data_IF_673716038545
#
_entry.id   IF_673716038545
#
_cell.length_a   1.000
_cell.length_b   1.000
_cell.length_c   1.000
_cell.angle_alpha   90.00
_cell.angle_beta   90.00
_cell.angle_gamma   90.00
#
_symmetry.space_group_name_H-M   'P 1'
#
loop_
_entity.id
_entity.type
_entity.pdbx_description
1 polymer ?
#
# COMPACT_ATOMS: atom_id res chain seq x y z
N UNK A 1 1.32 -1.87 -8.96
CA UNK A 1 1.03 -1.06 -7.61
C UNK A 1 1.34 0.38 -8.12
N UNK A 2 1.51 0.86 -9.33
CA UNK A 2 1.52 2.25 -10.19
C UNK A 2 0.84 3.33 -9.13
N UNK A 3 -0.55 2.99 -8.54
CA UNK A 3 -1.50 3.54 -8.05
C UNK A 3 -1.20 4.02 -6.83
N UNK A 4 0.11 3.29 -6.19
CA UNK A 4 0.45 3.98 -4.92
C UNK A 4 1.19 5.25 -4.86
N UNK A 5 1.64 5.63 -6.26
CA UNK A 5 2.15 7.01 -5.96
C UNK A 5 1.15 7.88 -6.93
N UNK A 6 0.28 7.61 -7.36
CA UNK A 6 -1.16 9.02 -7.81
C UNK A 6 -0.85 9.91 -6.68
N UNK A 7 -1.23 11.02 -7.17
CA UNK A 7 -1.69 12.55 -6.64
C UNK A 7 -2.82 12.26 -6.36
N UNK A 8 -3.55 12.96 -5.86
CA UNK A 8 -5.28 13.51 -5.95
C UNK A 8 -5.69 13.65 -6.98
N UNK A 9 -4.79 14.51 -8.64
CA UNK A 9 -5.23 14.82 -9.81
C UNK A 9 -5.15 13.16 -10.63
N UNK A 10 -4.20 12.57 -10.02
CA UNK A 10 -4.34 11.04 -11.29
C UNK A 10 -5.70 10.21 -10.90
N UNK A 11 -5.98 10.09 -9.33
CA UNK A 11 -7.02 9.53 -9.18
C UNK A 11 -8.30 9.93 -9.58
N UNK A 12 -8.46 11.40 -9.62
CA UNK A 12 -9.55 11.95 -10.05
C UNK A 12 -9.81 11.89 -11.93
N UNK A 13 -8.62 12.08 -12.54
CA UNK A 13 -8.59 11.45 -13.92
C UNK A 13 -9.10 9.98 -13.82
N UNK A 14 -8.62 8.92 -13.14
CA UNK A 14 -9.09 7.64 -13.18
C UNK A 14 -9.98 7.71 -12.52
N UNK A 15 -10.69 8.47 -11.71
CA UNK A 15 -12.59 8.65 -11.46
C UNK A 15 -12.87 8.70 -12.64
N UNK A 16 -12.59 9.40 -13.65
CA UNK A 16 -12.85 10.13 -14.96
C UNK A 16 -13.25 9.16 -15.87
N UNK A 17 -11.99 8.39 -15.93
CA UNK A 17 -11.78 7.07 -17.33
C UNK A 17 -12.81 6.33 -17.02
N UNK A 18 -13.34 5.83 -15.68
CA UNK A 18 -14.29 4.56 -15.34
C UNK A 18 -15.53 5.20 -15.55
N UNK A 19 -15.76 6.77 -15.80
CA UNK A 19 -16.94 7.08 -16.25
C UNK A 19 -17.69 7.71 -15.33
N UNK A 20 -17.12 8.80 -13.68
CA UNK A 20 -17.65 8.56 -12.61
C UNK A 20 -16.90 10.26 -12.28
N UNK A 21 -16.97 10.94 -14.39
CA UNK A 21 -16.59 12.20 -13.99
C UNK A 21 -16.98 13.49 -13.14
N UNK A 22 -18.75 13.43 -12.92
CA UNK A 22 -19.19 13.92 -11.76
C UNK A 22 -18.35 13.95 -10.49
N UNK A 23 -18.10 13.39 -10.11
CA UNK A 23 -17.62 12.49 -8.75
C UNK A 23 -15.95 12.99 -8.75
N UNK A 24 -15.15 14.12 -9.46
CA UNK A 24 -13.75 14.12 -9.71
C UNK A 24 -13.00 15.06 -8.13
N UNK A 25 -14.44 16.27 -8.38
CA UNK A 25 -14.05 17.45 -7.19
C UNK A 25 -14.40 16.44 -5.37
N UNK A 26 -15.42 15.53 -5.40
CA UNK A 26 -15.18 14.61 -4.69
C UNK A 26 -14.27 14.20 -4.02
N UNK A 27 -13.25 13.44 -4.99
CA UNK A 27 -11.88 13.02 -4.47
C UNK A 27 -10.75 13.99 -4.50
N UNK A 28 -10.82 14.85 -5.47
CA UNK A 28 -9.67 15.88 -4.98
C UNK A 28 -9.55 16.47 -3.86
N UNK A 29 -10.78 17.18 -3.77
CA UNK A 29 -11.46 18.04 -2.56
C UNK A 29 -11.47 17.39 -0.72
N UNK A 30 -11.44 16.28 -1.32
CA UNK A 30 -11.14 15.09 0.42
C UNK A 30 -9.66 14.72 0.11
N UNK A 31 -8.86 15.06 -0.66
CA UNK A 31 -7.32 14.52 -0.83
C UNK A 31 -7.13 13.20 -1.42
N UNK A 32 -8.16 12.49 -2.02
CA UNK A 32 -8.06 11.23 -1.81
C UNK A 32 -6.71 10.96 -2.56
N UNK A 33 -5.91 10.61 -2.68
CA UNK A 33 -4.81 9.77 -3.42
C UNK A 33 -4.57 8.43 -3.55
N UNK A 34 -3.49 8.09 -4.27
CA UNK A 34 -3.40 6.41 -4.39
C UNK A 34 -3.40 5.76 -3.15
N UNK A 35 -2.53 6.08 -2.17
CA UNK A 35 -2.73 5.46 -0.97
C UNK A 35 -4.07 5.50 -0.29
N UNK A 36 -4.74 6.35 -0.26
CA UNK A 36 -6.15 6.34 0.47
C UNK A 36 -7.34 5.67 -0.56
N UNK A 37 -6.95 5.16 -1.58
CA UNK A 37 -7.95 4.55 -1.75
C UNK A 37 -7.92 3.17 -1.49
N UNK A 38 -7.28 2.46 -0.80
CA UNK A 38 -7.44 1.13 -0.03
C UNK A 38 -8.80 1.80 1.16
N UNK A 39 -8.75 2.96 1.24
CA UNK A 39 -9.66 3.29 2.38
C UNK A 39 -10.66 3.21 1.67
N UNK A 40 -11.05 3.36 0.46
CA UNK A 40 -12.35 3.40 -0.56
C UNK A 40 -13.65 2.18 -0.44
N UNK A 41 -14.35 2.78 0.32
CA UNK A 41 -15.25 1.44 0.06
C UNK A 41 -16.60 1.48 0.28
N UNK A 42 -17.86 0.94 0.51
CA UNK A 42 -19.50 1.49 0.24
C UNK A 42 -19.59 1.96 1.62
N UNK A 43 -18.58 1.96 2.43
CA UNK A 43 -19.41 2.80 3.51
C UNK A 43 -18.96 4.39 3.66
N UNK A 44 -17.78 4.58 3.38
CA UNK A 44 -17.37 5.89 2.95
C UNK A 44 -17.29 6.90 1.60
N UNK A 45 -17.75 6.09 0.87
CA UNK A 45 -18.36 6.76 -0.30
C UNK A 45 -19.66 7.61 -0.19
N UNK A 46 -20.67 7.20 0.74
CA UNK A 46 -21.55 8.32 0.92
C UNK A 46 -20.80 9.55 1.56
N UNK A 47 -19.81 9.36 2.76
CA UNK A 47 -19.20 10.49 3.35
C UNK A 47 -18.01 11.36 2.52
N UNK A 48 -17.54 11.13 1.21
CA UNK A 48 -17.16 11.48 0.57
C UNK A 48 -17.43 12.72 -0.35
N UNK A 49 -19.21 12.59 -0.43
CA UNK A 49 -20.35 13.12 -1.76
C UNK A 49 -20.59 12.22 -2.54
N UNK A 50 -20.27 10.64 -2.89
CA UNK A 50 -21.34 9.77 -3.21
C UNK A 50 -21.98 8.96 -2.87
N UNK A 51 -23.35 9.81 -3.01
CA UNK A 51 -24.71 9.63 -2.09
C UNK A 51 -25.46 8.66 -2.96
N UNK A 52 -25.32 8.22 -4.54
CA UNK A 52 -25.85 7.35 -5.67
C UNK A 52 -25.47 5.70 -4.89
N UNK A 53 -26.67 4.70 -4.40
CA UNK A 53 -26.44 3.69 -4.60
C UNK A 53 -25.82 2.71 -5.39
N UNK A 54 -26.03 3.16 -6.55
CA UNK A 54 -25.49 2.37 -7.38
C UNK A 54 -24.03 2.87 -8.16
N UNK A 55 -23.77 3.96 -7.90
CA UNK A 55 -22.58 4.54 -8.16
C UNK A 55 -21.52 4.27 -7.16
N UNK A 56 -21.96 4.16 -5.51
CA UNK A 56 -21.28 3.20 -4.98
C UNK A 56 -21.04 1.90 -5.04
N UNK A 57 -22.18 1.13 -5.34
CA UNK A 57 -21.44 -0.18 -5.85
C UNK A 57 -20.30 -0.56 -6.71
N UNK A 58 -20.81 0.61 -7.98
CA UNK A 58 -19.89 0.72 -9.23
C UNK A 58 -18.29 1.02 -8.59
N UNK A 59 -18.22 2.16 -7.91
CA UNK A 59 -16.82 2.40 -7.63
C UNK A 59 -16.09 1.75 -6.90
N UNK A 60 -16.97 0.94 -5.94
CA UNK A 60 -16.11 0.01 -5.36
C UNK A 60 -15.89 -0.77 -5.65
N UNK A 61 -16.48 -1.44 -6.88
CA UNK A 61 -15.88 -2.55 -7.76
C UNK A 61 -15.06 -2.05 -8.08
N UNK A 62 -14.73 -0.82 -9.06
CA UNK A 62 -13.72 -1.12 -9.57
C UNK A 62 -12.50 -0.34 -8.74
N UNK A 63 -12.73 0.33 -7.27
CA UNK A 63 -11.34 0.33 -6.82
C UNK A 63 -11.41 -0.92 -5.95
N UNK A 64 -11.75 -2.02 -6.14
CA UNK A 64 -11.29 -3.33 -5.75
C UNK A 64 -10.33 -4.34 -7.30
N UNK A 65 -10.53 -3.79 -8.05
CA UNK A 65 -10.46 -4.27 -9.46
C UNK A 65 -9.00 -3.69 -9.66
N UNK A 66 -8.88 -2.46 -9.31
CA UNK A 66 -7.43 -1.38 -9.29
C UNK A 66 -6.63 -1.82 -8.42
N UNK A 67 -7.03 -1.96 -7.29
CA UNK A 67 -6.24 -2.83 -5.96
C UNK A 67 -5.71 -3.82 -6.02
N UNK A 68 -6.66 -5.12 -6.99
CA UNK A 68 -6.31 -6.22 -7.27
C UNK A 68 -6.58 -6.72 -5.62
N UNK A 69 -7.86 -6.37 -5.24
CA UNK A 69 -8.11 -6.73 -4.05
C UNK A 69 -9.29 -7.98 -3.94
N UNK A 70 -10.05 -8.54 -3.15
CA UNK A 70 -11.40 -9.67 -2.88
C UNK A 70 -11.96 -8.84 -1.89
N UNK A 71 -13.26 -9.18 -2.38
CA UNK A 71 -14.68 -8.52 -1.65
C UNK A 71 -14.52 -9.16 -0.09
N UNK A 72 -14.70 -8.68 0.93
CA UNK A 72 -14.85 -9.52 1.94
C UNK A 72 -16.24 -9.96 2.20
N UNK A 73 -16.19 -11.52 2.42
CA UNK A 73 -17.25 -11.92 1.93
C UNK A 73 -17.65 -11.68 3.58
N UNK A 74 -19.36 -12.00 3.50
CA UNK A 74 -20.43 -11.55 4.50
C UNK A 74 -20.18 -12.86 5.70
N UNK A 75 -19.31 -13.72 5.42
CA UNK A 75 -19.01 -15.05 5.95
C UNK A 75 -17.80 -15.46 6.46
N UNK A 76 -17.14 -14.46 6.34
CA UNK A 76 -15.77 -14.74 6.68
C UNK A 76 -15.76 -14.77 8.90
N UNK A 77 -15.09 -16.25 9.35
CA UNK A 77 -15.20 -16.49 10.90
C UNK A 77 -14.23 -15.12 11.20
N UNK A 78 -14.83 -14.80 13.07
CA UNK A 78 -13.94 -13.79 13.58
C UNK A 78 -12.64 -13.88 14.01
N UNK A 79 -12.27 -15.65 13.70
CA UNK A 79 -11.46 -15.92 13.61
C UNK A 79 -9.81 -15.70 12.85
N UNK A 80 -10.61 -15.70 11.44
CA UNK A 80 -10.07 -15.42 10.18
C UNK A 80 -10.07 -13.42 10.09
N UNK A 81 -8.34 -13.77 9.03
CA UNK A 81 -8.17 -11.93 8.87
C UNK A 81 -9.15 -11.38 8.33
N UNK A 82 -9.43 -10.20 8.44
CA UNK A 82 -10.48 -9.25 7.77
C UNK A 82 -10.81 -9.15 6.73
N UNK A 83 -9.95 -8.97 5.91
CA UNK A 83 -8.96 -8.92 4.35
C UNK A 83 -8.58 -9.94 4.24
N UNK A 84 -8.04 -9.92 2.78
CA UNK A 84 -6.95 -10.97 1.89
C UNK A 84 -5.78 -9.91 2.38
N UNK A 85 -4.72 -10.89 1.95
CA UNK A 85 -3.51 -10.68 2.24
C UNK A 85 -3.12 -9.46 1.58
N UNK A 86 -3.48 -9.45 0.49
CA UNK A 86 -3.35 -7.82 -0.77
C UNK A 86 -3.73 -6.97 0.26
N UNK A 87 -4.84 -7.10 0.39
CA UNK A 87 -5.73 -5.69 1.03
C UNK A 87 -4.94 -5.17 2.85
N UNK A 88 -4.29 -6.28 3.02
CA UNK A 88 -3.87 -6.02 4.78
C UNK A 88 -2.36 -5.50 4.42
N UNK A 89 -1.64 -5.80 2.85
CA UNK A 89 -0.50 -5.15 2.38
C UNK A 89 -0.48 -4.03 2.40
N UNK A 90 -1.77 -3.52 1.40
CA UNK A 90 -2.04 -2.21 1.42
C UNK A 90 -2.35 -1.08 1.93
N UNK A 91 -3.24 -2.22 3.47
CA UNK A 91 -3.56 -1.04 4.37
C UNK A 91 -1.86 -0.82 5.07
N UNK A 92 -0.64 -1.77 5.41
CA UNK A 92 0.13 -1.06 5.42
C UNK A 92 0.71 0.06 5.01
N UNK A 93 1.02 -0.15 3.26
CA UNK A 93 2.00 0.77 2.30
C UNK A 93 0.57 1.92 2.46
N UNK A 94 -0.06 1.64 2.87
CA UNK A 94 -1.89 3.17 2.76
C UNK A 94 -0.90 4.25 3.58
N UNK A 95 -0.05 3.66 4.97
CA UNK A 95 0.86 4.46 6.42
C UNK A 95 1.91 5.27 5.52
N UNK A 96 2.44 6.20 5.30
CA UNK A 96 3.79 7.07 5.40
C UNK A 96 4.93 6.60 6.62
N UNK A 97 5.81 6.21 5.88
CA UNK A 97 7.04 5.71 6.77
C UNK A 97 8.17 5.34 6.20
N UNK A 98 8.99 5.22 6.36
CA UNK A 98 10.39 4.17 5.84
C UNK A 98 10.39 3.30 5.31
N UNK A 99 10.02 2.13 6.71
CA UNK A 99 9.48 1.53 6.82
C UNK A 99 8.83 1.00 5.52
N UNK A 100 7.50 1.47 5.86
CA UNK A 100 6.33 1.14 5.30
C UNK A 100 6.30 1.17 3.49
N UNK A 101 7.44 2.26 2.97
CA UNK A 101 7.82 2.71 1.54
C UNK A 101 8.66 1.35 1.47
N UNK A 102 9.45 1.02 1.87
CA UNK A 102 10.14 0.12 1.84
C UNK A 102 9.83 -1.46 1.35
N UNK A 103 8.92 -1.99 2.49
CA UNK A 103 8.27 -3.16 2.80
C UNK A 103 7.99 -3.83 1.49
N UNK A 104 7.96 -4.66 1.07
CA UNK A 104 7.82 -5.98 0.40
C UNK A 104 6.34 -6.44 0.15
N UNK A 105 5.92 -6.98 -0.67
CA UNK A 105 4.80 -8.15 -0.53
C UNK A 105 5.33 -9.35 0.50
N UNK A 106 6.84 -9.92 -0.56
CA UNK A 106 7.59 -10.73 0.11
C UNK A 106 7.95 -10.93 1.96
N UNK A 107 8.38 -9.60 2.23
CA UNK A 107 8.55 -9.71 3.60
C UNK A 107 6.78 -9.41 4.19
N UNK A 108 6.28 -9.11 3.82
CA UNK A 108 5.11 -8.83 4.41
C UNK A 108 4.38 -10.30 4.84
N UNK A 109 4.49 -11.14 3.78
CA UNK A 109 3.93 -12.33 3.72
C UNK A 109 4.85 -13.36 5.23
N UNK A 110 6.19 -13.07 4.94
CA UNK A 110 6.91 -13.47 6.56
C UNK A 110 6.58 -13.26 7.52
N UNK A 111 6.32 -11.60 7.84
CA UNK A 111 5.58 -11.07 8.93
C UNK A 111 4.64 -11.59 9.37
N UNK A 112 3.99 -12.07 8.29
CA UNK A 112 2.86 -12.99 8.83
C UNK A 112 2.51 -13.95 9.14
N UNK A 113 3.71 -14.96 8.76
CA UNK A 113 4.06 -16.56 9.08
C UNK A 113 4.75 -16.47 10.29
N UNK A 114 5.30 -15.48 10.79
CA UNK A 114 6.45 -15.26 11.99
C UNK A 114 5.89 -13.64 12.30
N UNK A 115 5.20 -13.33 13.17
CA UNK A 115 4.95 -12.00 13.92
C UNK A 115 6.09 -11.57 15.03
N UNK A 116 6.88 -12.19 15.27
CA UNK A 116 7.94 -11.97 16.21
C UNK A 116 9.37 -12.25 15.29
N UNK A 117 9.30 -12.08 13.97
CA UNK A 117 10.14 -12.12 13.41
C UNK A 117 10.97 -10.54 13.21
N UNK A 118 11.65 -10.13 13.87
CA UNK A 118 12.83 -8.59 14.04
C UNK A 118 12.89 -8.63 12.57
N UNK A 119 12.58 -7.23 12.48
CA UNK A 119 12.83 -7.03 10.71
C UNK A 119 14.67 -6.85 10.39
N UNK A 120 15.23 -7.77 9.61
CA UNK A 120 16.74 -7.51 9.72
C UNK A 120 16.97 -6.25 9.21
N UNK A 121 17.02 -4.97 9.56
CA UNK A 121 17.53 -3.77 9.45
C UNK A 121 18.81 -3.76 8.76
N UNK A 122 18.53 -4.24 7.22
CA UNK A 122 19.45 -3.06 5.97
C UNK A 122 20.59 -2.07 6.10
N UNK A 123 20.40 -1.85 7.70
CA UNK A 123 20.90 -0.18 7.86
C UNK A 123 22.91 -0.71 8.05
N UNK A 124 23.23 -2.09 7.81
CA UNK A 124 24.66 -2.27 7.95
C UNK A 124 25.42 -2.74 6.68
N UNK A 125 25.17 -2.20 5.50
CA UNK A 125 25.97 -2.90 3.69
C UNK A 125 26.68 -1.96 3.41
N UNK A 126 26.70 -0.95 4.22
CA UNK A 126 27.60 0.67 3.53
C UNK A 126 28.78 1.14 4.30
N UNK A 127 29.39 0.72 4.72
CA UNK A 127 30.42 0.99 6.36
C UNK A 127 31.85 0.03 6.04
N UNK A 128 31.90 -0.70 5.40
CA UNK A 128 32.75 -1.49 5.56
C UNK A 128 33.67 -2.31 4.23
N UNK A 129 34.00 -1.31 2.99
CA UNK A 129 34.83 -1.19 2.15
C UNK A 129 35.82 -0.19 1.95
N UNK A 130 36.48 0.06 2.81
CA UNK A 130 37.49 0.95 3.08
C UNK A 130 38.72 0.85 4.21
N UNK A 131 39.30 -0.32 4.53
CA UNK A 131 39.95 -1.01 5.79
C UNK A 131 40.74 -2.26 5.13
N UNK A 132 41.53 -2.42 4.14
CA UNK A 132 42.75 -2.93 3.09
C UNK A 132 43.74 -2.34 3.04
N UNK A 133 44.98 -1.92 3.95
CA UNK A 133 45.85 -2.10 3.07
C UNK A 133 46.99 -1.58 4.04
N UNK A 134 47.34 -1.83 5.06
CA UNK A 134 48.50 -1.91 6.02
C UNK A 134 48.95 -2.90 6.55
N UNK A 135 49.82 -3.85 6.05
CA UNK A 135 50.79 -5.07 6.84
C UNK A 135 52.40 -4.93 6.18
N UNK A 136 53.08 -4.42 6.93
CA UNK A 136 54.50 -4.51 6.74
C UNK A 136 55.10 -6.03 6.79
N UNK A 137 55.96 -6.35 5.79
CA UNK A 137 56.94 -7.12 5.55
C UNK A 137 58.28 -6.56 6.06
N UNK A 138 58.76 -6.66 7.14
CA UNK A 138 59.84 -6.64 7.65
C UNK A 138 60.91 -7.97 7.69
N UNK A 139 61.83 -7.66 6.56
CA UNK A 139 63.03 -8.55 6.73
C UNK A 139 63.59 -9.98 6.50
N UNK A 140 63.95 -10.21 5.44
CA UNK A 140 65.42 -10.95 5.33
C UNK A 140 66.17 -11.11 4.11
N UNK A 141 66.80 -10.80 3.67
CA UNK A 141 68.52 -11.20 3.38
C UNK A 141 69.62 -10.35 3.11
#
# INVERSE_FOLDING_TARGET
MEFLNWDTEDVANWVESIGFSKYKDCFTENFINGKKLIHVNCNNLPKLGVTDFRDILAISAYVRELLEITETPWNNSIADPRRDTMALFLEVKSRTGRWTNSLTYQQFLYYLEDPDAEPEDDENKDENEDEDDFDDEENQQ
#
